data_IF_875898094615
#
_entry.id   IF_875898094615
#
_cell.length_a   1.000
_cell.length_b   1.000
_cell.length_c   1.000
_cell.angle_alpha   90.00
_cell.angle_beta   90.00
_cell.angle_gamma   90.00
#
_symmetry.space_group_name_H-M   'P 1'
#
loop_
_entity.id
_entity.type
_entity.pdbx_description
1 polymer ?
#
# COMPACT_ATOMS: atom_id res chain seq x y z
N UNK A 1 -13.75 16.24 -4.59
CA UNK A 1 -14.45 14.59 -4.81
C UNK A 1 -15.33 14.30 -3.61
N UNK A 2 -14.96 14.27 -2.31
CA UNK A 2 -15.94 13.58 -1.16
C UNK A 2 -17.05 14.03 -1.13
N UNK A 3 -17.27 15.55 -1.10
CA UNK A 3 -18.89 15.63 -1.27
C UNK A 3 -19.57 15.51 -2.48
N UNK A 4 -19.23 15.03 -3.19
CA UNK A 4 -19.98 14.16 -4.76
C UNK A 4 -19.97 12.83 -4.25
N UNK A 5 -19.21 12.59 -3.67
CA UNK A 5 -19.50 10.87 -2.92
C UNK A 5 -20.51 10.98 -1.79
N UNK A 6 -20.65 11.65 -1.21
CA UNK A 6 -22.01 12.20 -0.52
C UNK A 6 -23.24 12.33 -1.38
N UNK A 7 -22.89 13.24 -1.74
CA UNK A 7 -24.03 13.43 -2.89
C UNK A 7 -24.77 12.21 -3.51
N UNK A 8 -24.00 11.18 -3.70
CA UNK A 8 -24.45 9.98 -4.66
C UNK A 8 -24.66 8.52 -4.11
N UNK A 9 -24.50 8.79 -2.52
CA UNK A 9 -24.34 8.11 -1.55
C UNK A 9 -25.83 8.03 -1.06
N UNK A 10 -25.78 9.21 -1.13
CA UNK A 10 -27.60 9.72 -0.23
C UNK A 10 -27.08 10.29 1.55
N UNK A 11 -26.04 9.74 1.60
CA UNK A 11 -25.45 10.43 3.12
C UNK A 11 -24.58 11.62 3.64
N UNK A 12 -25.26 12.42 4.47
CA UNK A 12 -24.24 13.63 4.43
C UNK A 12 -23.68 13.83 5.54
N UNK A 13 -23.10 12.49 6.57
CA UNK A 13 -22.07 12.32 7.06
C UNK A 13 -20.47 11.63 6.76
N UNK A 14 -20.84 11.58 5.38
CA UNK A 14 -19.61 10.63 5.01
C UNK A 14 -17.87 11.16 5.12
N UNK A 15 -18.18 12.45 4.56
CA UNK A 15 -16.91 13.40 4.85
C UNK A 15 -16.27 13.24 6.21
N UNK A 16 -17.59 13.20 7.05
CA UNK A 16 -16.36 13.38 8.60
C UNK A 16 -16.70 12.39 9.15
N UNK A 17 -16.92 11.06 8.75
CA UNK A 17 -16.47 9.85 9.37
C UNK A 17 -15.18 9.26 8.47
N UNK A 18 -14.71 9.88 6.91
CA UNK A 18 -13.78 9.60 6.32
C UNK A 18 -12.76 10.59 6.91
N UNK A 19 -12.65 12.00 7.29
CA UNK A 19 -11.38 12.65 7.98
C UNK A 19 -11.22 12.21 9.50
N UNK A 20 -9.96 11.60 9.34
CA UNK A 20 -9.63 11.02 10.44
C UNK A 20 -8.56 12.12 11.20
N UNK A 21 -7.89 12.71 10.47
CA UNK A 21 -6.98 13.74 10.75
C UNK A 21 -6.75 14.83 10.08
N UNK A 22 -7.31 16.09 9.69
CA UNK A 22 -7.25 17.12 8.55
C UNK A 22 -5.62 17.61 8.47
N UNK A 23 -5.98 18.29 7.16
CA UNK A 23 -4.63 19.23 6.32
C UNK A 23 -3.86 19.70 8.07
N UNK A 24 -2.67 19.53 8.31
CA UNK A 24 -2.17 21.04 9.33
C UNK A 24 -2.32 22.48 8.93
N UNK A 25 -2.50 22.85 9.53
CA UNK A 25 -2.74 24.39 9.53
C UNK A 25 -1.66 25.46 8.39
N UNK A 26 -1.43 25.07 7.22
CA UNK A 26 -0.56 25.97 6.99
C UNK A 26 -1.84 26.81 6.42
N UNK A 27 -1.34 28.15 6.64
CA UNK A 27 -1.78 29.41 5.65
C UNK A 27 -2.21 29.19 4.32
N UNK A 28 -3.60 28.65 3.65
CA UNK A 28 -3.69 28.54 2.58
C UNK A 28 -3.32 29.51 1.88
N UNK A 29 -2.64 29.15 0.41
CA UNK A 29 -1.61 30.07 0.03
C UNK A 29 -2.59 30.35 -1.23
N UNK A 30 -3.75 31.49 -1.02
CA UNK A 30 -4.44 31.88 -2.35
C UNK A 30 -3.79 31.98 -3.70
N UNK A 31 -2.75 32.10 -4.45
CA UNK A 31 -2.19 31.53 -5.55
C UNK A 31 -2.26 30.37 -5.97
N UNK A 32 -2.97 30.75 -7.19
CA UNK A 32 -3.27 29.47 -8.13
C UNK A 32 -1.81 29.07 -8.13
N UNK A 33 -1.19 27.95 -7.46
CA UNK A 33 -0.03 27.08 -8.17
C UNK A 33 -0.30 26.28 -8.99
N UNK A 34 0.40 26.61 -10.24
CA UNK A 34 0.48 25.84 -11.55
C UNK A 34 0.11 24.58 -11.08
N UNK A 35 -0.56 23.70 -12.10
CA UNK A 35 -1.06 22.41 -11.77
C UNK A 35 -0.06 21.51 -11.08
N UNK A 36 0.10 21.08 -9.72
CA UNK A 36 0.82 20.59 -8.99
C UNK A 36 0.34 19.07 -8.92
N UNK A 37 1.03 17.81 -9.24
CA UNK A 37 0.76 16.67 -9.43
C UNK A 37 -0.01 16.32 -7.92
N UNK A 38 -1.21 15.11 -7.99
CA UNK A 38 -1.67 15.26 -6.70
C UNK A 38 -0.98 13.87 -6.42
N UNK A 39 -0.61 13.61 -4.80
CA UNK A 39 0.14 12.64 -4.76
C UNK A 39 -0.70 12.05 -3.36
N UNK A 40 -1.69 10.68 -3.76
CA UNK A 40 -1.98 9.80 -2.68
C UNK A 40 -1.76 8.71 -2.20
N UNK A 41 -1.02 8.34 -0.95
CA UNK A 41 -0.62 7.37 -0.34
C UNK A 41 -1.68 7.04 0.54
N UNK A 42 -1.53 5.30 0.12
CA UNK A 42 -2.10 4.35 1.02
C UNK A 42 -1.39 3.62 2.18
N UNK A 43 -2.07 3.34 2.71
CA UNK A 43 -1.12 2.23 3.93
C UNK A 43 -1.95 0.88 3.75
N UNK A 44 -1.34 0.11 2.74
CA UNK A 44 -1.97 -1.38 2.40
C UNK A 44 -1.02 -2.52 2.72
N UNK A 45 -1.95 -3.18 3.82
CA UNK A 45 -1.47 -4.37 4.24
C UNK A 45 -2.45 -5.87 3.86
N UNK A 46 -3.25 -5.54 2.67
CA UNK A 46 -3.98 -6.22 2.45
C UNK A 46 -5.47 -7.12 2.61
N UNK A 47 -5.57 -6.18 3.85
CA UNK A 47 -6.75 -6.40 4.37
C UNK A 47 -8.19 -6.01 3.52
N UNK A 48 -9.12 -6.13 3.93
CA UNK A 48 -10.23 -5.80 3.42
C UNK A 48 -10.44 -4.27 3.05
N UNK A 49 -10.33 -3.51 4.54
CA UNK A 49 -10.33 -2.54 4.26
C UNK A 49 -9.14 -1.58 3.80
N UNK A 50 -7.91 -2.28 4.06
CA UNK A 50 -7.08 -1.24 3.03
C UNK A 50 -7.03 -1.49 1.73
N UNK A 51 -7.81 -2.35 0.99
CA UNK A 51 -8.07 -3.02 0.21
C UNK A 51 -9.59 -1.68 -0.54
N UNK A 52 -10.51 -1.33 0.34
CA UNK A 52 -11.61 -0.17 0.42
C UNK A 52 -10.99 1.25 0.00
N UNK A 53 -9.53 1.28 1.01
CA UNK A 53 -8.84 2.42 1.18
C UNK A 53 -8.30 3.04 -0.53
N UNK A 54 -7.53 1.55 -1.00
CA UNK A 54 -6.77 1.37 -2.22
C UNK A 54 -7.75 1.91 -3.39
N UNK A 55 -8.86 1.17 -3.53
CA UNK A 55 -9.93 1.58 -4.35
C UNK A 55 -10.58 2.44 -4.52
N UNK A 56 -10.88 3.33 -3.22
CA UNK A 56 -11.34 4.85 -3.14
C UNK A 56 -9.89 5.86 -3.46
N UNK A 57 -8.56 5.28 -3.39
CA UNK A 57 -7.55 6.30 -3.83
C UNK A 57 -8.07 6.15 -5.32
N UNK A 58 -7.58 5.09 -5.87
CA UNK A 58 -8.42 5.11 -7.14
C UNK A 58 -8.92 5.93 -8.06
N UNK A 59 -10.00 5.55 -7.66
CA UNK A 59 -11.60 5.92 -7.91
C UNK A 59 -11.07 7.78 -7.98
N UNK A 60 -11.06 8.52 -6.96
CA UNK A 60 -10.27 9.79 -6.33
C UNK A 60 -9.57 10.07 -7.75
N UNK A 61 -8.22 9.49 -7.92
CA UNK A 61 -7.26 9.88 -9.12
C UNK A 61 -7.71 9.34 -10.46
N UNK A 62 -8.72 9.00 -10.84
CA UNK A 62 -9.36 8.62 -11.99
C UNK A 62 -10.20 9.81 -12.19
N UNK A 63 -11.11 10.17 -11.24
CA UNK A 63 -12.43 10.89 -11.10
C UNK A 63 -11.38 12.21 -11.79
N UNK A 64 -10.55 12.52 -10.49
CA UNK A 64 -9.34 13.91 -10.54
C UNK A 64 -9.15 14.12 -11.77
N UNK A 65 -8.36 12.81 -12.09
CA UNK A 65 -7.15 12.85 -13.92
C UNK A 65 -8.94 13.57 -15.12
N UNK A 66 -9.81 12.51 -14.50
CA UNK A 66 -11.21 12.78 -15.71
C UNK A 66 -11.87 14.65 -15.97
N UNK A 67 -11.61 15.17 -14.78
CA UNK A 67 -12.34 16.67 -13.83
C UNK A 67 -11.66 17.52 -14.35
N UNK A 68 -10.31 17.22 -14.07
CA UNK A 68 -9.18 18.61 -13.95
C UNK A 68 -8.02 18.35 -15.11
N UNK A 69 -7.58 17.23 -15.46
CA UNK A 69 -6.84 16.67 -16.33
C UNK A 69 -5.75 17.02 -15.63
N UNK A 70 -5.63 16.75 -14.65
CA UNK A 70 -4.35 16.80 -13.63
C UNK A 70 -3.83 15.59 -13.49
N UNK A 71 -2.51 15.24 -13.47
CA UNK A 71 -2.09 13.73 -13.08
C UNK A 71 -1.97 13.81 -11.44
N UNK A 72 -2.62 12.59 -11.30
CA UNK A 72 -2.98 11.86 -9.67
C UNK A 72 -2.01 10.58 -9.66
N UNK A 73 -0.99 10.55 -8.67
CA UNK A 73 -0.15 9.50 -8.38
C UNK A 73 -0.64 8.42 -7.62
N UNK A 74 -0.82 7.77 -7.57
CA UNK A 74 -1.52 6.54 -6.18
C UNK A 74 -0.13 6.02 -6.03
N UNK A 75 0.26 5.81 -4.31
CA UNK A 75 1.24 4.98 -3.73
C UNK A 75 0.92 3.88 -2.70
N UNK A 76 1.05 2.85 -2.55
CA UNK A 76 0.90 2.01 -1.71
C UNK A 76 2.24 1.68 -0.98
N UNK A 77 1.94 1.61 0.36
CA UNK A 77 3.14 1.95 1.33
C UNK A 77 2.71 0.25 2.10
N UNK A 78 3.42 -1.08 2.40
CA UNK A 78 3.29 -1.90 2.85
C UNK A 78 4.61 -1.86 4.11
N UNK A 79 4.37 -1.60 5.35
CA UNK A 79 5.26 -1.36 6.47
C UNK A 79 5.26 -2.98 7.14
N UNK A 80 6.66 -3.95 7.31
CA UNK A 80 6.73 -4.65 7.89
C UNK A 80 7.50 -4.26 9.39
N UNK A 81 6.50 -4.75 9.98
CA UNK A 81 7.13 -4.69 11.68
C UNK A 81 8.02 -4.97 12.31
N UNK A 82 8.57 -4.52 12.54
CA UNK A 82 10.08 -4.99 13.32
C UNK A 82 9.77 -5.69 14.85
N UNK A 83 9.10 -6.55 14.62
CA UNK A 83 8.38 -7.44 16.50
C UNK A 83 9.85 -7.84 17.25
N UNK A 84 10.33 -7.27 18.07
CA UNK A 84 11.69 -7.81 18.44
C UNK A 84 11.87 -9.04 18.40
N UNK A 85 12.75 -9.91 17.92
CA UNK A 85 14.04 -10.78 17.89
C UNK A 85 14.15 -11.31 16.39
N UNK A 86 15.78 -10.89 15.76
CA UNK A 86 16.55 -11.54 15.10
C UNK A 86 15.97 -12.82 14.83
N UNK A 87 15.14 -12.70 13.63
CA UNK A 87 14.72 -13.66 13.07
C UNK A 87 14.48 -12.96 11.23
N UNK A 88 15.52 -12.46 10.45
CA UNK A 88 15.63 -12.88 9.40
C UNK A 88 16.58 -13.19 9.52
N UNK A 89 16.99 -14.62 8.96
CA UNK A 89 17.79 -15.48 8.37
C UNK A 89 18.58 -14.37 6.84
N UNK A 90 19.72 -13.90 7.52
CA UNK A 90 20.27 -12.94 6.22
C UNK A 90 19.73 -13.52 5.15
N UNK A 91 19.05 -13.15 4.36
CA UNK A 91 18.74 -13.62 2.81
C UNK A 91 19.94 -13.32 2.17
N UNK A 92 20.69 -12.44 2.56
CA UNK A 92 21.41 -11.35 1.53
C UNK A 92 22.98 -12.23 1.96
N UNK A 93 23.37 -13.16 2.56
CA UNK A 93 24.16 -14.12 2.38
C UNK A 93 24.06 -15.11 0.97
N UNK A 94 24.75 -14.11 0.41
CA UNK A 94 24.81 -15.07 -0.90
C UNK A 94 25.81 -15.91 -0.90
N UNK A 95 25.24 -17.82 -1.19
CA UNK A 95 26.52 -18.91 -0.83
C UNK A 95 27.71 -18.00 -1.87
N UNK A 96 28.51 -17.83 -1.51
CA UNK A 96 29.73 -17.75 -2.36
C UNK A 96 30.39 -19.17 -2.88
N UNK A 97 29.19 -19.95 -3.93
CA UNK A 97 29.13 -20.73 -4.15
C UNK A 97 29.73 -20.59 -5.89
N UNK A 98 31.34 -20.50 -6.51
CA UNK A 98 31.64 -20.68 -7.57
C UNK A 98 30.53 -21.94 -8.56
N UNK A 99 29.80 -21.59 -9.54
CA UNK A 99 28.94 -22.34 -10.66
C UNK A 99 30.70 -23.08 -11.07
N UNK A 100 30.75 -24.27 -10.39
CA UNK A 100 31.26 -25.32 -11.12
C UNK A 100 30.25 -26.24 -11.99
N UNK A 101 30.57 -25.50 -13.47
CA UNK A 101 29.93 -26.37 -14.34
C UNK A 101 31.10 -27.48 -14.36
N UNK A 102 30.47 -28.60 -14.22
CA UNK A 102 30.72 -29.92 -14.58
C UNK A 102 28.98 -30.78 -14.57
N UNK A 103 28.86 -30.70 -15.86
CA UNK A 103 27.82 -31.65 -16.05
C UNK A 103 28.23 -33.18 -16.22
N UNK A 104 28.81 -34.24 -15.10
CA UNK A 104 28.99 -35.10 -15.52
C UNK A 104 27.72 -36.27 -16.49
N UNK A 105 28.14 -36.49 -17.85
CA UNK A 105 27.21 -37.29 -18.27
C UNK A 105 27.82 -38.63 -17.81
N UNK A 106 26.78 -39.40 -17.35
CA UNK A 106 26.97 -40.73 -16.84
C UNK A 106 25.15 -41.75 -17.74
N UNK A 107 25.23 -42.15 -18.48
CA UNK A 107 24.31 -42.86 -19.33
C UNK A 107 24.49 -44.03 -18.32
N UNK A 108 23.31 -44.37 -17.41
CA UNK A 108 23.01 -45.84 -18.06
C UNK A 108 20.98 -45.95 -17.73
N UNK A 109 20.08 -45.77 -18.79
CA UNK A 109 19.17 -46.63 -18.98
C UNK A 109 17.99 -46.60 -18.08
N UNK A 110 16.79 -46.41 -18.93
CA UNK A 110 15.14 -47.25 -18.65
C UNK A 110 14.21 -46.35 -17.62
N UNK A 111 13.12 -45.77 -18.61
CA UNK A 111 11.94 -45.38 -18.22
C UNK A 111 11.11 -45.98 -17.14
N UNK A 112 10.80 -44.95 -16.14
CA UNK A 112 9.40 -45.70 -15.41
C UNK A 112 9.07 -44.22 -15.02
N UNK A 113 7.31 -44.31 -15.46
CA UNK A 113 6.81 -43.36 -15.26
C UNK A 113 6.35 -43.45 -13.91
N UNK A 114 6.87 -42.09 -12.87
CA UNK A 114 6.51 -41.93 -12.10
C UNK A 114 5.51 -40.17 -11.88
N UNK A 115 4.43 -41.12 -11.43
CA UNK A 115 3.15 -40.03 -11.38
C UNK A 115 3.52 -38.79 -10.54
N UNK A 116 3.87 -37.34 -10.66
CA UNK A 116 3.88 -36.51 -10.29
C UNK A 116 2.99 -36.34 -9.02
N UNK A 117 3.57 -37.01 -7.66
CA UNK A 117 3.04 -36.79 -6.42
C UNK A 117 3.06 -34.95 -6.43
N UNK A 118 2.51 -34.08 -6.45
CA UNK A 118 2.81 -33.06 -6.29
C UNK A 118 3.38 -32.36 -4.27
N UNK A 119 4.75 -32.16 -4.33
CA UNK A 119 5.21 -31.68 -2.94
C UNK A 119 4.63 -30.88 -2.46
N UNK A 120 3.65 -31.16 -1.17
CA UNK A 120 2.77 -30.60 -0.83
C UNK A 120 4.26 -29.43 0.08
N UNK A 121 4.64 -28.67 -0.65
CA UNK A 121 5.44 -27.49 0.42
C UNK A 121 4.74 -26.29 0.60
N UNK A 122 4.58 -26.94 2.44
CA UNK A 122 4.38 -25.87 3.21
C UNK A 122 5.56 -25.12 3.56
N UNK A 123 5.68 -23.93 2.33
CA UNK A 123 6.67 -23.51 2.73
C UNK A 123 6.11 -22.30 3.20
N UNK A 124 6.58 -22.20 4.76
CA UNK A 124 6.39 -21.10 5.95
C UNK A 124 6.41 -19.72 4.86
N UNK A 125 5.69 -19.02 4.43
CA UNK A 125 5.98 -17.62 3.54
C UNK A 125 6.82 -17.31 4.31
N UNK A 126 7.70 -16.53 3.82
CA UNK A 126 8.98 -15.66 4.55
C UNK A 126 8.06 -14.14 4.70
N UNK A 127 8.58 -13.25 5.27
CA UNK A 127 8.03 -12.11 5.88
C UNK A 127 8.09 -11.00 4.50
N UNK A 128 9.10 -11.45 3.43
CA UNK A 128 9.52 -10.69 2.30
C UNK A 128 8.24 -11.42 1.28
N UNK A 129 8.44 -12.67 1.43
CA UNK A 129 7.45 -13.15 0.19
C UNK A 129 6.51 -12.82 0.13
N UNK A 130 5.86 -12.81 1.40
CA UNK A 130 4.34 -11.86 1.56
C UNK A 130 4.26 -10.34 1.54
N UNK A 131 5.44 -9.44 2.00
CA UNK A 131 5.64 -8.16 1.23
C UNK A 131 5.28 -8.06 -0.31
N UNK A 132 5.92 -9.10 -0.84
CA UNK A 132 6.11 -9.02 -2.47
C UNK A 132 4.73 -10.11 -2.70
N UNK A 133 3.92 -10.12 -2.64
CA UNK A 133 2.60 -10.93 -2.75
C UNK A 133 1.75 -9.51 -2.83
N UNK A 134 1.92 -8.88 -1.27
CA UNK A 134 0.67 -8.09 -1.12
C UNK A 134 1.31 -6.71 -2.00
N UNK A 135 2.14 -6.46 -1.93
CA UNK A 135 2.67 -4.92 -3.02
C UNK A 135 2.43 -5.75 -4.23
N UNK A 136 2.98 -6.54 -4.79
CA UNK A 136 1.83 -7.02 -6.43
C UNK A 136 0.48 -6.81 -6.58
N UNK A 137 0.28 -7.51 -5.72
CA UNK A 137 -1.62 -7.55 -5.10
C UNK A 137 -1.97 -6.18 -5.82
N UNK A 138 -1.48 -4.91 -4.83
CA UNK A 138 -1.60 -3.49 -5.19
C UNK A 138 -1.37 -3.19 -6.60
N UNK A 139 -0.63 -3.08 -7.00
CA UNK A 139 0.20 -3.37 -8.26
C UNK A 139 -0.99 -3.46 -9.47
N UNK A 140 -1.15 -5.09 -9.50
CA UNK A 140 -2.55 -5.57 -10.09
C UNK A 140 -3.57 -5.02 -10.18
N UNK A 141 -4.01 -4.30 -9.09
CA UNK A 141 -5.43 -3.16 -9.11
C UNK A 141 -5.25 -2.29 -9.80
N UNK A 142 -3.80 -1.47 -9.73
CA UNK A 142 -3.39 -0.12 -10.38
C UNK A 142 -3.63 -0.29 -11.81
N UNK A 143 -2.93 -1.39 -12.24
CA UNK A 143 -2.85 -1.76 -13.81
C UNK A 143 -4.52 -1.51 -14.63
N UNK A 144 -5.27 -2.37 -13.46
CA UNK A 144 -6.96 -1.57 -14.40
C UNK A 144 -7.45 -0.38 -14.23
N UNK A 145 -7.07 0.14 -13.61
CA UNK A 145 -7.39 1.74 -13.02
C UNK A 145 -6.33 2.79 -14.33
N UNK A 146 -5.38 1.99 -14.77
CA UNK A 146 -4.55 2.88 -15.79
C UNK A 146 -3.61 4.24 -15.31
N UNK A 147 -3.65 4.09 -14.18
CA UNK A 147 -3.44 5.06 -13.10
C UNK A 147 -1.64 5.13 -13.27
N UNK A 148 -0.88 6.64 -12.79
CA UNK A 148 0.14 6.34 -12.06
C UNK A 148 0.48 5.90 -10.87
N UNK A 149 1.14 4.58 -10.74
CA UNK A 149 1.14 3.93 -9.17
C UNK A 149 2.73 3.81 -9.01
N UNK A 150 2.81 4.01 -7.80
CA UNK A 150 3.92 3.31 -7.05
C UNK A 150 4.01 2.63 -5.56
N UNK A 151 5.08 1.91 -5.46
CA UNK A 151 4.76 0.78 -4.19
C UNK A 151 6.24 0.77 -3.37
N UNK A 152 5.95 0.87 -1.90
CA UNK A 152 7.05 0.96 -0.57
C UNK A 152 6.86 -0.45 -0.07
N UNK A 153 8.03 -0.79 0.12
CA UNK A 153 8.19 -1.42 0.95
C UNK A 153 8.84 -0.77 2.32
N UNK A 154 8.85 -0.87 3.22
CA UNK A 154 9.42 -0.55 4.46
C UNK A 154 9.94 -1.33 5.68
N UNK A 155 10.62 -0.70 6.50
CA UNK A 155 10.66 -2.32 7.61
C UNK A 155 10.96 -1.51 9.13
N UNK A 156 9.93 -1.53 10.01
CA UNK A 156 10.03 -0.99 11.10
C UNK A 156 8.63 -0.68 11.86
N UNK A 157 8.32 0.73 12.33
CA UNK A 157 7.36 0.65 13.49
C UNK A 157 6.56 1.86 11.82
N UNK A 158 5.29 0.68 11.68
CA UNK A 158 4.21 1.76 10.93
C UNK A 158 4.13 3.34 10.95
N UNK A 159 4.25 3.51 12.30
CA UNK A 159 3.56 5.27 11.97
C UNK A 159 5.03 5.77 11.91
N UNK A 160 6.24 5.73 12.28
CA UNK A 160 7.22 6.53 11.83
C UNK A 160 7.74 6.15 10.66
N UNK A 161 7.33 5.25 9.73
CA UNK A 161 7.55 4.66 8.15
C UNK A 161 6.63 5.83 7.39
N UNK A 162 5.27 5.77 7.85
CA UNK A 162 4.58 6.01 6.74
C UNK A 162 4.81 7.73 7.06
N UNK A 163 5.08 8.56 8.23
CA UNK A 163 5.35 9.72 8.52
C UNK A 163 6.74 9.98 7.34
N UNK A 164 7.59 9.00 7.06
CA UNK A 164 9.20 9.14 6.37
C UNK A 164 8.62 9.24 4.61
N UNK A 165 7.48 8.50 4.53
CA UNK A 165 7.11 8.31 2.99
C UNK A 165 6.20 9.68 2.47
N UNK A 166 5.14 9.92 3.58
CA UNK A 166 4.72 11.01 3.20
C UNK A 166 5.26 12.35 2.82
N UNK A 167 6.60 12.82 3.98
CA UNK A 167 7.43 13.15 3.89
C UNK A 167 7.95 13.63 2.48
N UNK A 168 8.72 12.40 1.92
CA UNK A 168 9.55 12.26 1.15
C UNK A 168 8.99 12.46 -0.05
N UNK A 169 8.02 11.70 -0.23
CA UNK A 169 6.85 11.64 -1.54
C UNK A 169 5.83 13.10 -1.69
N UNK A 170 6.25 14.64 -0.26
CA UNK A 170 5.55 15.27 -0.56
C UNK A 170 3.88 15.07 -0.74
N UNK A 171 3.19 13.68 0.19
CA UNK A 171 1.60 13.41 -0.34
C UNK A 171 0.92 14.86 0.04
N UNK A 172 -0.41 14.02 -0.85
CA UNK A 172 -1.07 15.51 -0.14
C UNK A 172 -2.03 15.01 0.52
N UNK A 173 -2.80 13.47 0.56
CA UNK A 173 -3.64 12.44 1.39
C UNK A 173 -3.22 11.33 1.28
N UNK A 174 -3.08 11.11 3.09
CA UNK A 174 -2.76 9.68 3.54
C UNK A 174 -4.54 8.58 3.88
N UNK A 175 -4.76 7.75 2.60
CA UNK A 175 -5.44 6.87 3.03
C UNK A 175 -4.85 5.96 4.07
N UNK A 176 -6.06 5.33 5.74
CA UNK A 176 -5.99 4.36 5.98
C UNK A 176 -7.43 3.67 6.05
N UNK A 177 -7.23 1.99 6.31
CA UNK A 177 -7.93 1.23 6.36
C UNK A 177 -8.45 1.24 7.46
N UNK A 178 -9.04 1.98 8.53
CA UNK A 178 -9.64 2.30 9.56
C UNK A 178 -10.66 3.07 9.63
N UNK A 179 -11.86 3.17 10.52
CA UNK A 179 -12.69 4.16 9.97
C UNK A 179 -13.21 4.98 10.98
N UNK A 180 -12.16 5.25 12.58
CA UNK A 180 -12.04 5.61 13.85
C UNK A 180 -11.04 6.72 14.32
N UNK A 181 -10.86 7.90 14.89
CA UNK A 181 -10.15 8.68 15.14
C UNK A 181 -9.33 8.41 16.57
N UNK A 182 -10.38 7.43 16.85
CA UNK A 182 -10.01 6.91 18.30
C UNK A 182 -8.87 5.27 17.85
N UNK A 183 -8.31 5.17 16.79
CA UNK A 183 -8.18 4.04 16.06
C UNK A 183 -6.55 4.57 16.84
N UNK A 184 -5.63 3.30 17.47
CA UNK A 184 -4.02 3.00 17.65
C UNK A 184 -3.23 3.79 17.06
N UNK A 185 -3.57 3.67 15.44
CA UNK A 185 -2.47 3.84 14.58
C UNK A 185 -2.65 5.63 14.40
N UNK A 186 -3.86 6.25 14.63
CA UNK A 186 -4.64 7.53 14.33
C UNK A 186 -3.66 8.19 15.59
N UNK A 187 -3.86 7.33 16.60
CA UNK A 187 -2.85 7.74 17.92
C UNK A 187 -1.27 8.17 17.48
N UNK A 188 -0.80 7.36 16.76
CA UNK A 188 0.67 6.62 17.13
C UNK A 188 0.70 7.92 15.35
N UNK A 189 0.23 8.35 14.79
CA UNK A 189 0.32 9.17 14.13
C UNK A 189 0.68 10.74 14.13
N UNK A 190 0.53 10.46 15.36
CA UNK A 190 -0.19 12.00 16.07
C UNK A 190 -0.89 13.40 15.75
N UNK A 191 -1.05 14.20 16.42
CA UNK A 191 -2.36 15.34 15.68
C UNK A 191 -1.40 16.55 14.61
N UNK A 192 0.22 16.13 14.52
CA UNK A 192 0.89 17.10 13.69
C UNK A 192 1.25 16.47 12.40
N UNK A 193 0.60 15.62 11.73
CA UNK A 193 1.05 14.66 10.77
C UNK A 193 1.06 16.10 9.48
N UNK A 194 1.82 15.44 8.45
CA UNK A 194 2.34 16.33 7.25
C UNK A 194 1.17 16.31 6.41
N UNK A 195 0.05 15.69 6.41
CA UNK A 195 -1.23 15.79 5.15
C UNK A 195 -2.38 15.60 5.96
N UNK A 196 -3.49 15.80 5.33
CA UNK A 196 -4.79 15.22 6.10
C UNK A 196 -4.76 13.63 5.54
N UNK A 197 -5.15 12.76 6.93
CA UNK A 197 -5.68 11.27 6.64
C UNK A 197 -6.71 11.28 6.68
N UNK A 198 -7.22 10.19 5.76
CA UNK A 198 -8.22 9.93 5.26
C UNK A 198 -8.51 8.75 5.84
N UNK A 199 -10.13 7.76 6.49
CA UNK A 199 -10.25 6.59 6.37
C UNK A 199 -11.27 5.85 5.77
N UNK A 200 -11.75 4.97 5.79
CA UNK A 200 -13.03 4.60 5.19
C UNK A 200 -14.15 4.73 6.28
N UNK A 201 -15.31 5.09 5.09
CA UNK A 201 -16.26 4.84 5.96
C UNK A 201 -17.16 3.96 6.65
N UNK A 202 -17.63 3.82 7.84
CA UNK A 202 -18.38 2.72 7.86
C UNK A 202 -19.10 1.67 7.88
N UNK A 203 -19.77 2.18 6.49
CA UNK A 203 -20.76 1.48 6.01
C UNK A 203 -20.92 0.76 4.54
N UNK A 204 -19.17 0.45 4.32
CA UNK A 204 -19.25 -0.53 3.42
C UNK A 204 -19.35 -2.26 4.24
N UNK A 205 -19.46 -2.08 5.50
CA UNK A 205 -19.89 -3.25 6.09
C UNK A 205 -21.14 -3.98 6.03
N UNK A 206 -21.65 -3.40 5.29
CA UNK A 206 -22.88 -3.95 5.46
C UNK A 206 -23.13 -4.90 4.05
#
# INVERSE_FOLDING_TARGET
>A
MLARLQSATGRDDLIEQMVLLPEPNQPFSKKPQKAKAVNLIVAYDASPNSHTALDIAFWIAHQTRLATNTEVTVQAVYVVEDNHSSQYPNILSFPQQQPSLECQVSEVSKSVTQVLTQPKLQTAITPLQQADIILWQARSLAEEWQGSFKSHLRFGSIATELNKVVKSEAADILFLGCNSVNHPMIEALGSNFPCAVLGIPSSIDE
#
